data_IF_127441751961
#
_entry.id   IF_127441751961
#
_cell.length_a   1.000
_cell.length_b   1.000
_cell.length_c   1.000
_cell.angle_alpha   90.00
_cell.angle_beta   90.00
_cell.angle_gamma   90.00
#
_symmetry.space_group_name_H-M   'P 1'
#
loop_
_entity.id
_entity.type
_entity.pdbx_description
1 polymer ?
#
# COMPACT_ATOMS: atom_id res chain seq x y z
N UNK A 1 3.08 12.90 -9.00
CA UNK A 1 2.09 13.23 -8.56
C UNK A 1 1.16 14.22 -9.28
N UNK A 2 0.00 14.01 -9.61
CA UNK A 2 -0.44 15.22 -10.39
C UNK A 2 -1.12 16.58 -9.12
N UNK A 3 -0.64 17.62 -10.00
CA UNK A 3 -0.91 19.14 -9.39
C UNK A 3 -2.04 19.26 -8.56
N UNK A 4 -3.50 18.64 -9.28
CA UNK A 4 -4.68 18.97 -8.61
C UNK A 4 -5.45 18.36 -7.20
N UNK A 5 -4.47 16.88 -7.19
CA UNK A 5 -4.42 16.11 -6.22
C UNK A 5 -3.63 16.25 -5.41
N UNK A 6 -2.51 16.88 -5.36
CA UNK A 6 -1.24 17.29 -4.34
C UNK A 6 -0.65 18.13 -4.99
N UNK A 7 -1.07 19.43 -4.65
CA UNK A 7 -0.92 20.64 -5.07
C UNK A 7 0.88 21.20 -4.34
N UNK A 8 1.15 20.24 -3.32
CA UNK A 8 2.01 20.59 -2.53
C UNK A 8 3.59 19.45 -3.51
N UNK A 9 3.32 18.72 -4.23
CA UNK A 9 4.29 18.27 -4.83
C UNK A 9 4.62 16.84 -4.16
N UNK A 10 3.88 16.75 -3.06
CA UNK A 10 4.03 15.72 -2.43
C UNK A 10 2.94 14.70 -2.72
N UNK A 11 3.24 13.33 -2.39
CA UNK A 11 1.84 12.36 -2.43
C UNK A 11 1.56 11.55 -1.62
N UNK A 12 1.02 10.11 -0.93
CA UNK A 12 0.82 9.46 0.00
C UNK A 12 0.53 8.24 -0.73
N UNK A 13 0.74 7.29 0.35
CA UNK A 13 0.79 5.64 0.08
C UNK A 13 0.25 5.21 1.71
N UNK A 14 -0.44 4.83 1.26
CA UNK A 14 -0.67 3.44 2.39
C UNK A 14 0.21 2.72 2.93
N UNK A 15 0.60 2.30 3.56
CA UNK A 15 2.33 1.22 3.80
C UNK A 15 2.18 0.56 4.80
N UNK A 16 2.14 -0.32 5.07
CA UNK A 16 1.99 -1.62 6.32
C UNK A 16 0.80 -0.98 7.60
N UNK A 17 0.85 -1.60 7.73
CA UNK A 17 -0.37 -1.82 9.22
C UNK A 17 -0.01 -0.75 10.15
N UNK A 18 -1.14 0.03 11.45
CA UNK A 18 -0.99 0.97 12.06
C UNK A 18 -0.72 0.26 13.28
N UNK A 19 0.65 0.68 13.93
CA UNK A 19 1.34 -0.25 14.79
C UNK A 19 0.50 0.76 16.31
N UNK A 20 0.67 1.76 16.51
CA UNK A 20 -0.50 2.60 17.65
C UNK A 20 -1.98 1.84 17.51
N UNK A 21 -2.65 1.71 16.77
CA UNK A 21 -3.97 1.12 17.03
C UNK A 21 -3.60 -0.18 17.28
N UNK A 22 -3.05 -0.96 16.34
CA UNK A 22 -2.48 -2.62 16.91
C UNK A 22 -2.20 -2.84 18.67
N UNK A 23 -1.51 -1.86 19.16
CA UNK A 23 -1.09 -2.12 20.80
C UNK A 23 -2.95 -1.42 21.12
N UNK A 24 -3.65 -1.39 20.59
CA UNK A 24 -5.14 -1.28 21.70
C UNK A 24 -5.57 -2.54 21.48
N UNK A 25 -5.18 -3.86 21.07
CA UNK A 25 -5.48 -5.18 20.92
C UNK A 25 -4.38 -5.90 21.97
N UNK A 26 -5.87 -7.23 21.92
CA UNK A 26 -5.03 -8.10 23.45
C UNK A 26 -3.67 -8.57 22.73
N UNK A 27 -4.02 -8.86 21.45
CA UNK A 27 -2.96 -10.03 20.47
C UNK A 27 -3.45 -9.41 18.93
N UNK A 28 -1.97 -9.91 18.40
CA UNK A 28 -1.99 -9.99 16.94
C UNK A 28 -3.77 -10.40 16.23
N UNK A 29 -3.85 -12.09 17.09
CA UNK A 29 -5.20 -12.43 16.59
C UNK A 29 -6.37 -11.71 16.04
N UNK A 30 -6.43 -11.00 18.15
CA UNK A 30 -7.32 -10.20 17.87
C UNK A 30 -7.47 -8.59 17.04
N UNK A 31 -6.57 -8.63 16.51
CA UNK A 31 -5.97 -6.84 15.85
C UNK A 31 -6.71 -7.64 14.35
N UNK A 32 -6.14 -8.80 13.47
CA UNK A 32 -6.98 -9.67 12.72
C UNK A 32 -7.76 -9.81 13.03
N UNK A 33 -8.36 -11.04 13.32
CA UNK A 33 -9.85 -10.65 13.65
C UNK A 33 -10.79 -9.57 13.61
N UNK A 34 -10.43 -8.05 14.69
CA UNK A 34 -11.31 -7.19 14.23
C UNK A 34 -10.89 -6.36 12.69
N UNK A 35 -9.55 -6.44 12.14
CA UNK A 35 -9.53 -5.83 10.68
C UNK A 35 -10.25 -6.79 9.81
N UNK A 36 -10.56 -8.19 9.61
CA UNK A 36 -11.27 -8.63 8.53
C UNK A 36 -12.74 -8.42 8.88
N UNK A 37 -13.04 -8.38 10.34
CA UNK A 37 -14.70 -8.16 10.45
C UNK A 37 -15.17 -6.33 9.62
N UNK A 38 -14.29 -5.68 10.27
CA UNK A 38 -14.48 -4.19 9.12
C UNK A 38 -14.01 -4.11 8.06
N UNK A 39 -13.72 -5.09 7.11
CA UNK A 39 -13.37 -5.14 5.71
C UNK A 39 -14.15 -5.83 5.03
N UNK A 40 -15.12 -7.01 5.78
CA UNK A 40 -16.15 -8.01 5.65
C UNK A 40 -17.60 -6.83 5.43
N UNK A 41 -17.91 -6.30 6.58
CA UNK A 41 -18.66 -5.27 6.81
C UNK A 41 -18.96 -4.04 5.27
N UNK A 42 -17.49 -3.71 4.81
CA UNK A 42 -16.81 -3.03 4.00
C UNK A 42 -17.90 -3.48 2.97
N UNK A 43 -16.84 -4.82 2.28
CA UNK A 43 -17.14 -5.17 0.89
C UNK A 43 -19.00 -5.31 0.73
N UNK A 44 -19.25 -5.85 2.26
CA UNK A 44 -21.14 -6.31 2.07
C UNK A 44 -22.00 -4.85 1.11
N UNK A 45 -21.24 -4.41 2.03
CA UNK A 45 -21.80 -2.48 1.61
C UNK A 45 -21.68 -2.54 0.46
N UNK A 46 -20.23 -2.06 0.11
CA UNK A 46 -19.81 -2.14 -1.16
C UNK A 46 -20.53 -3.23 -2.66
N UNK A 47 -20.47 -4.23 -2.40
CA UNK A 47 -21.12 -5.41 -3.31
C UNK A 47 -22.38 -4.50 -3.63
N UNK A 48 -23.70 -4.06 -2.34
CA UNK A 48 -24.94 -3.70 -2.53
C UNK A 48 -24.84 -2.61 -3.38
N UNK A 49 -23.89 -1.77 -3.25
CA UNK A 49 -24.12 -0.40 -4.01
C UNK A 49 -23.54 -0.78 -5.48
N UNK A 50 -22.64 -1.25 -6.09
CA UNK A 50 -22.60 -2.01 -7.10
C UNK A 50 -23.13 -1.99 -7.75
N UNK A 51 -24.37 -3.39 -7.10
CA UNK A 51 -25.48 -3.98 -7.79
C UNK A 51 -26.49 -3.43 -7.96
N UNK A 52 -26.09 -2.04 -7.87
CA UNK A 52 -27.10 -1.31 -7.60
C UNK A 52 -28.28 -1.01 -6.78
N UNK A 53 -27.73 -1.28 -5.41
CA UNK A 53 -28.98 -1.00 -4.28
C UNK A 53 -28.39 0.06 -4.09
N UNK A 54 -28.89 0.44 -2.79
CA UNK A 54 -29.37 1.56 -1.84
C UNK A 54 -28.01 2.39 -1.52
N UNK A 55 -28.25 3.12 -2.55
CA UNK A 55 -27.31 4.72 -2.40
C UNK A 55 -27.37 5.56 -1.40
N UNK A 56 -26.95 4.74 -0.18
CA UNK A 56 -26.63 5.52 1.35
C UNK A 56 -25.03 5.50 1.32
N UNK A 57 -24.37 6.41 1.18
CA UNK A 57 -23.05 6.44 1.28
C UNK A 57 -22.80 7.20 2.81
N UNK A 58 -23.77 6.82 3.58
CA UNK A 58 -23.19 7.24 5.09
C UNK A 58 -22.49 6.01 5.71
N UNK A 59 -23.00 4.73 5.71
CA UNK A 59 -23.00 3.60 6.08
C UNK A 59 -20.99 3.08 5.09
N UNK A 60 -21.46 3.33 3.98
CA UNK A 60 -20.03 3.14 3.33
C UNK A 60 -18.69 3.62 3.67
N UNK A 61 -18.78 5.39 4.05
CA UNK A 61 -17.80 6.26 4.84
C UNK A 61 -17.33 5.81 5.82
N UNK A 62 -18.27 5.75 6.34
CA UNK A 62 -18.13 5.00 7.80
C UNK A 62 -17.22 4.09 7.66
N UNK A 63 -17.71 2.82 7.54
CA UNK A 63 -16.82 1.89 7.26
C UNK A 63 -15.55 1.69 6.54
N UNK A 64 -15.45 2.49 5.68
CA UNK A 64 -14.03 3.32 5.06
C UNK A 64 -13.34 3.72 6.40
N UNK A 65 -13.29 4.52 7.08
CA UNK A 65 -12.88 5.21 7.80
C UNK A 65 -12.40 4.12 9.00
N UNK A 66 -13.50 3.38 9.31
CA UNK A 66 -13.47 2.18 10.16
C UNK A 66 -12.13 1.51 9.63
N UNK A 67 -12.23 0.92 8.40
CA UNK A 67 -10.44 0.40 7.86
C UNK A 67 -9.52 0.94 7.91
N UNK A 68 -9.17 2.01 7.07
CA UNK A 68 -8.70 3.05 7.71
C UNK A 68 -7.59 3.45 9.05
N UNK A 69 -8.38 3.22 9.89
CA UNK A 69 -7.19 2.74 10.93
C UNK A 69 -6.67 1.83 11.40
N UNK A 70 -6.36 0.48 10.64
CA UNK A 70 -5.76 -0.40 10.42
C UNK A 70 -4.75 -0.58 9.83
N UNK A 71 -4.38 0.04 8.94
CA UNK A 71 -3.52 0.99 7.87
C UNK A 71 -2.86 2.20 8.62
N UNK A 72 -1.27 2.35 7.76
CA UNK A 72 -0.50 3.64 7.91
C UNK A 72 -0.70 4.39 6.52
N UNK A 73 -0.83 5.53 6.60
CA UNK A 73 -0.81 6.64 5.68
C UNK A 73 1.02 7.18 5.75
N UNK A 74 1.70 7.11 4.94
CA UNK A 74 3.46 7.78 4.47
C UNK A 74 3.24 8.71 3.66
N UNK A 75 3.67 9.93 4.02
CA UNK A 75 3.87 10.98 2.61
C UNK A 75 5.19 10.77 1.12
N UNK A 76 4.78 10.72 0.04
CA UNK A 76 5.82 10.54 -0.54
C UNK A 76 6.16 11.95 -1.74
N UNK A 77 7.30 12.10 -1.65
CA UNK A 77 8.10 12.71 -2.55
C UNK A 77 8.95 12.62 -4.11
N UNK A 78 8.70 13.37 -4.63
CA UNK A 78 9.53 13.03 -5.75
C UNK A 78 10.92 12.95 -5.54
N UNK A 79 11.26 11.16 -6.23
CA UNK A 79 12.57 10.56 -6.12
C UNK A 79 12.50 9.47 -5.09
N UNK A 80 11.52 9.45 -3.94
CA UNK A 80 11.55 8.58 -2.89
C UNK A 80 11.17 7.22 -3.94
N UNK A 81 12.01 6.19 -2.51
CA UNK A 81 11.75 4.81 -2.94
C UNK A 81 11.59 4.09 -1.68
N UNK A 82 10.13 3.22 -2.34
CA UNK A 82 9.49 2.54 -1.10
C UNK A 82 9.69 1.24 -1.39
N UNK A 83 10.48 0.47 -0.26
CA UNK A 83 10.94 -1.18 -0.37
C UNK A 83 9.59 -2.14 -0.05
N UNK A 84 8.81 -2.88 -0.73
CA UNK A 84 7.79 -3.14 -0.40
C UNK A 84 7.55 -5.07 -0.06
N UNK A 85 8.01 -5.44 1.25
CA UNK A 85 8.31 -6.73 1.85
C UNK A 85 6.77 -7.59 1.16
N UNK A 86 7.04 -8.82 1.14
CA UNK A 86 6.09 -9.65 1.37
C UNK A 86 5.10 -9.56 2.22
N UNK A 87 3.94 -9.90 1.63
CA UNK A 87 2.65 -9.73 2.71
C UNK A 87 2.46 -8.22 3.26
N UNK A 88 3.00 -7.32 3.36
CA UNK A 88 2.98 -5.83 3.77
C UNK A 88 1.84 -5.17 2.63
N UNK A 89 0.55 -4.94 3.38
CA UNK A 89 -0.67 -3.82 2.70
C UNK A 89 0.28 -2.66 2.03
N UNK A 90 0.05 -2.85 1.02
CA UNK A 90 0.16 -0.98 0.47
C UNK A 90 -1.21 -0.74 -0.91
N UNK A 91 -0.87 0.66 -0.89
CA UNK A 91 -2.08 1.12 -1.95
C UNK A 91 -1.04 2.65 -2.01
N UNK A 92 -1.24 3.05 -3.33
CA UNK A 92 -0.89 4.25 -3.69
C UNK A 92 -2.63 5.29 -3.67
N UNK A 93 -1.92 6.00 -3.14
CA UNK A 93 -2.77 6.98 -3.01
C UNK A 93 -3.41 7.82 -4.22
N UNK A 94 -4.31 8.38 -4.84
CA UNK A 94 -4.71 8.86 -6.13
C UNK A 94 -3.82 10.31 -6.50
N UNK A 95 -3.81 9.91 -7.70
CA UNK A 95 -2.49 11.12 -8.36
C UNK A 95 -1.29 10.44 -8.01
N UNK A 96 -0.87 9.46 -7.42
CA UNK A 96 0.39 9.43 -7.57
C UNK A 96 1.08 8.29 -8.38
N UNK A 97 2.32 8.68 -9.03
CA UNK A 97 2.85 7.81 -9.72
C UNK A 97 4.26 7.76 -9.57
N UNK A 98 4.60 5.91 -9.76
CA UNK A 98 5.41 5.36 -9.42
C UNK A 98 5.93 4.68 -10.61
N UNK A 99 7.34 4.21 -10.78
CA UNK A 99 7.82 3.40 -11.60
C UNK A 99 7.89 1.92 -10.46
N UNK A 100 7.67 0.71 -11.01
CA UNK A 100 7.34 -0.60 -10.15
C UNK A 100 8.61 -1.72 -10.31
N UNK A 101 9.85 -2.16 -9.67
CA UNK A 101 10.24 -3.60 -10.00
C UNK A 101 9.63 -4.32 -9.29
N UNK A 102 9.42 -5.30 -9.87
CA UNK A 102 8.70 -6.66 -9.60
C UNK A 102 9.43 -7.93 -10.71
N UNK A 103 9.67 -8.87 -9.24
CA UNK A 103 9.85 -10.38 -10.11
C UNK A 103 8.52 -10.84 -10.61
N UNK A 104 9.11 -10.94 -11.70
CA UNK A 104 8.81 -11.90 -13.36
C UNK A 104 6.74 -13.31 -12.99
N UNK A 105 7.13 -13.65 -11.47
CA UNK A 105 6.31 -14.49 -10.76
C UNK A 105 6.10 -14.14 -9.56
N UNK A 106 4.86 -13.47 -9.12
CA UNK A 106 4.09 -12.95 -8.04
C UNK A 106 2.17 -13.37 -8.29
N UNK A 107 2.23 -13.54 -6.54
CA UNK A 107 1.17 -13.60 -6.41
C UNK A 107 0.45 -12.27 -5.92
N UNK A 108 -0.78 -11.80 -6.13
CA UNK A 108 -1.47 -10.95 -5.78
C UNK A 108 -2.64 -11.21 -4.62
N UNK A 109 -2.55 -11.39 -3.55
CA UNK A 109 -3.87 -10.66 -3.01
C UNK A 109 -4.59 -9.60 -2.64
N UNK A 110 -5.66 -9.33 -3.07
CA UNK A 110 -6.38 -8.05 -3.04
C UNK A 110 -7.08 -8.16 -1.74
N UNK A 111 -6.76 -7.06 -0.76
CA UNK A 111 -8.09 -6.94 0.60
C UNK A 111 -9.10 -5.73 -0.12
N UNK A 112 -10.01 -5.84 0.24
CA UNK A 112 -11.02 -4.55 -0.28
C UNK A 112 -11.01 -3.56 0.32
N UNK A 113 -10.61 -2.14 -0.68
CA UNK A 113 -10.26 -0.98 0.31
C UNK A 113 -10.65 0.19 -0.78
N UNK A 114 -11.61 0.74 -0.39
CA UNK A 114 -12.62 1.79 -0.97
C UNK A 114 -12.47 1.74 -2.44
N UNK A 115 -12.08 0.60 -3.17
CA UNK A 115 -12.28 0.95 -4.74
C UNK A 115 -13.40 1.13 -5.53
N UNK A 116 -13.73 2.18 -6.08
CA UNK A 116 -15.14 2.13 -7.11
C UNK A 116 -15.33 1.62 -8.04
N UNK A 117 -14.47 1.07 -8.49
CA UNK A 117 -14.30 -0.07 -9.85
C UNK A 117 -13.82 -1.52 -9.40
N UNK A 118 -14.59 -2.45 -9.32
CA UNK A 118 -14.41 -4.10 -9.35
C UNK A 118 -13.93 -4.38 -10.72
N UNK A 119 -12.54 -4.90 -10.40
CA UNK A 119 -11.77 -5.56 -11.37
C UNK A 119 -11.90 -7.02 -11.54
N UNK A 120 -12.41 -7.55 -10.36
CA UNK A 120 -12.30 -9.10 -10.54
C UNK A 120 -13.59 -9.35 -9.12
N UNK A 121 -14.01 -11.00 -9.44
CA UNK A 121 -15.65 -10.70 -8.96
C UNK A 121 -15.30 -11.19 -7.55
N UNK A 122 -14.20 -11.63 -7.12
CA UNK A 122 -13.84 -11.51 -5.59
C UNK A 122 -12.44 -10.88 -4.97
N UNK A 123 -12.61 -10.98 -4.03
CA UNK A 123 -11.29 -10.14 -2.70
C UNK A 123 -10.78 -11.69 -2.18
N UNK A 124 -9.27 -11.34 -1.95
CA UNK A 124 -8.71 -12.48 -0.99
C UNK A 124 -8.96 -12.02 0.36
N UNK A 125 -9.54 -10.89 1.02
CA UNK A 125 -9.46 -10.46 2.32
C UNK A 125 -8.98 -11.74 3.71
N UNK A 126 -9.84 -12.31 3.49
CA UNK A 126 -9.90 -13.90 4.71
C UNK A 126 -8.22 -14.15 4.39
N UNK A 127 -7.79 -14.51 3.37
CA UNK A 127 -7.17 -15.23 3.37
C UNK A 127 -5.28 -14.28 3.42
N UNK A 128 -5.50 -12.78 2.90
CA UNK A 128 -4.56 -11.98 2.54
C UNK A 128 -4.37 -11.33 4.39
N UNK A 129 -5.51 -11.20 5.24
CA UNK A 129 -5.84 -10.63 6.31
C UNK A 129 -4.73 -11.70 7.63
N UNK A 130 -5.57 -13.21 7.01
CA UNK A 130 -4.74 -14.04 8.04
C UNK A 130 -3.00 -14.11 7.81
N UNK A 131 -2.21 -13.69 6.60
CA UNK A 131 -1.18 -13.94 6.29
C UNK A 131 0.04 -12.42 6.34
N UNK A 132 -1.07 -11.35 6.49
CA UNK A 132 -0.47 -10.24 6.37
C UNK A 132 0.73 -9.82 7.51
N UNK A 133 1.80 -9.27 7.21
CA UNK A 133 2.62 -8.72 7.75
C UNK A 133 2.15 -7.72 8.59
N UNK A 134 2.44 -8.13 9.67
CA UNK A 134 1.99 -6.64 11.16
C UNK A 134 3.03 -5.88 11.58
N UNK A 135 4.40 -6.31 11.45
CA UNK A 135 5.13 -5.35 11.91
C UNK A 135 5.34 -4.00 11.21
N UNK A 136 5.87 -2.62 11.42
CA UNK A 136 6.34 -1.81 10.80
C UNK A 136 7.44 -1.83 9.94
N UNK A 137 7.05 -1.60 8.42
CA UNK A 137 7.75 -1.67 7.63
C UNK A 137 9.24 -1.38 7.32
N UNK A 138 10.48 -1.77 7.30
CA UNK A 138 11.39 -1.12 7.85
C UNK A 138 11.69 0.02 6.47
N UNK A 139 12.12 0.84 6.99
CA UNK A 139 13.09 2.14 5.76
C UNK A 139 14.11 1.36 5.11
N UNK A 140 14.10 1.77 3.83
CA UNK A 140 15.08 1.53 2.84
C UNK A 140 16.56 1.87 3.43
N UNK A 141 17.30 0.83 3.15
CA UNK A 141 18.71 1.28 3.63
C UNK A 141 19.78 1.42 1.87
N UNK A 142 19.88 2.85 1.82
CA UNK A 142 20.76 3.08 0.49
C UNK A 142 22.35 3.12 1.10
N UNK A 143 22.86 2.37 -0.21
CA UNK A 143 24.58 2.35 0.21
C UNK A 143 24.87 2.67 -1.41
N UNK A 144 25.90 3.72 -1.27
CA UNK A 144 26.66 4.42 -2.27
C UNK A 144 27.67 3.28 -2.76
N UNK A 145 27.62 2.97 -3.68
CA UNK A 145 28.72 1.76 -4.12
C UNK A 145 29.32 2.32 -5.43
N UNK A 146 29.40 3.88 -5.68
CA UNK A 146 30.37 4.31 -6.71
C UNK A 146 30.13 5.68 -6.60
N UNK A 147 30.92 6.62 -6.96
CA UNK A 147 30.09 8.11 -6.73
C UNK A 147 28.87 8.25 -7.56
N UNK A 148 27.65 8.80 -7.15
CA UNK A 148 26.42 9.20 -7.77
C UNK A 148 25.60 7.55 -8.78
N UNK A 149 26.65 6.50 -7.68
CA UNK A 149 25.56 4.83 -7.86
C UNK A 149 25.26 4.83 -6.79
N UNK A 150 24.16 4.69 -6.23
CA UNK A 150 23.02 4.25 -5.22
C UNK A 150 22.71 2.90 -5.25
N UNK A 151 22.65 1.68 -4.57
CA UNK A 151 21.87 0.82 -4.22
C UNK A 151 20.96 1.13 -3.24
N UNK A 152 19.54 1.09 -4.08
CA UNK A 152 18.34 1.26 -3.56
C UNK A 152 17.77 0.52 -2.89
N UNK A 153 18.29 -0.91 -3.56
CA UNK A 153 17.14 -2.24 -2.91
C UNK A 153 18.28 -3.63 -3.31
N UNK A 154 18.14 -4.31 -2.13
CA UNK A 154 18.63 -5.97 -2.54
C UNK A 154 18.03 -6.80 -1.66
N UNK A 155 16.92 -7.15 -3.02
CA UNK A 155 16.06 -8.61 -2.54
C UNK A 155 16.75 -9.76 -3.19
N UNK A 156 16.60 -10.65 -2.43
CA UNK A 156 17.24 -12.31 -2.77
C UNK A 156 16.95 -12.56 -4.38
N UNK A 157 16.04 -11.80 -4.93
CA UNK A 157 15.98 -12.69 -6.32
C UNK A 157 16.25 -11.10 -7.44
N UNK A 158 16.52 -9.58 -6.61
CA UNK A 158 17.22 -8.86 -7.66
C UNK A 158 17.58 -7.91 -7.33
N UNK A 159 18.03 -6.79 -7.48
CA UNK A 159 18.75 -5.17 -6.90
C UNK A 159 18.91 -4.49 -7.72
N UNK A 160 18.46 -3.42 -7.33
CA UNK A 160 18.32 -1.65 -7.84
C UNK A 160 19.49 -1.34 -7.38
N UNK A 161 19.73 -0.23 -8.66
CA UNK A 161 20.30 1.36 -8.56
C UNK A 161 19.92 2.31 -8.93
N UNK A 162 19.82 3.25 -8.12
CA UNK A 162 19.85 4.87 -8.71
C UNK A 162 21.57 5.21 -9.04
N UNK A 163 21.34 5.75 -10.74
CA UNK A 163 22.22 6.29 -11.32
C UNK A 163 21.97 7.73 -11.56
N UNK A 164 22.93 8.58 -10.58
CA UNK A 164 22.92 10.44 -11.53
C UNK A 164 23.87 10.47 -12.00
N UNK A 165 23.73 11.31 -13.06
CA UNK A 165 24.03 11.68 -14.21
C UNK A 165 24.11 12.81 -14.35
N UNK A 166 25.07 13.76 -14.56
CA UNK A 166 25.17 15.22 -14.97
C UNK A 166 24.76 15.64 -16.57
N UNK A 167 24.13 16.53 -16.97
CA UNK A 167 23.73 16.53 -18.38
C UNK A 167 24.46 16.48 -19.61
N UNK A 168 24.78 15.48 -19.89
CA UNK A 168 25.30 14.91 -21.36
C UNK A 168 26.21 14.02 -20.79
N UNK A 169 26.26 13.25 -19.47
CA UNK A 169 26.98 12.34 -19.06
C UNK A 169 26.00 10.83 -19.40
N UNK A 170 27.18 9.86 -19.59
CA UNK A 170 26.24 8.63 -20.36
C UNK A 170 26.88 7.76 -18.98
N UNK A 171 26.30 6.72 -18.64
CA UNK A 171 26.43 5.38 -17.80
C UNK A 171 26.64 4.39 -18.92
N UNK A 172 27.96 3.28 -19.03
CA UNK A 172 28.07 2.36 -19.56
C UNK A 172 28.36 1.12 -18.88
#
# INVERSE_FOLDING_TARGET
VDEESWPDGNGEIRFGMNQQHRASFADDDAFRAAYLAVVTDYETVRRAIDSGGSENPAPEADLRQAMERFTSVSPLAVGDVVVVPLWVPHSLQHGVRVVEFQTPNYERYIVSFAQEVLTQDHWDSAHAIANLNLDAPEQPTFAEVAPGITRIVAFEDFSAWRVELAPGEACQ
#
